data_IF_228263652246
#
_entry.id   IF_228263652246
#
_cell.length_a   1.000
_cell.length_b   1.000
_cell.length_c   1.000
_cell.angle_alpha   90.00
_cell.angle_beta   90.00
_cell.angle_gamma   90.00
#
_symmetry.space_group_name_H-M   'P 1'
#
loop_
_entity.id
_entity.type
_entity.pdbx_description
1 polymer ?
#
# COMPACT_ATOMS: atom_id res chain seq x y z
N UNK A 1 32.36 10.05 23.24
CA UNK A 1 31.69 10.93 21.95
C UNK A 1 30.10 10.95 22.05
N UNK A 2 29.30 11.91 22.11
CA UNK A 2 27.66 11.76 22.12
C UNK A 2 27.40 12.93 21.05
N UNK A 3 27.06 12.18 19.53
CA UNK A 3 26.63 12.45 18.87
C UNK A 3 25.87 13.54 18.84
N UNK A 4 25.18 14.41 18.50
CA UNK A 4 24.27 15.56 18.99
C UNK A 4 22.82 14.44 18.44
N UNK A 5 23.00 14.07 17.38
CA UNK A 5 21.60 13.30 16.83
C UNK A 5 20.83 11.94 18.07
N UNK A 6 22.13 11.38 19.39
CA UNK A 6 21.60 10.38 20.51
C UNK A 6 20.93 11.38 20.97
N UNK A 7 21.13 12.65 21.61
CA UNK A 7 20.63 13.54 22.36
C UNK A 7 19.37 13.78 22.04
N UNK A 8 19.16 14.16 20.60
CA UNK A 8 17.98 14.49 19.90
C UNK A 8 16.82 13.32 20.26
N UNK A 9 17.45 12.12 19.59
CA UNK A 9 16.43 10.91 19.68
C UNK A 9 15.88 10.92 21.33
N UNK A 10 16.40 11.08 21.85
CA UNK A 10 16.35 10.90 23.46
C UNK A 10 15.45 11.92 23.94
N UNK A 11 15.63 12.74 23.53
CA UNK A 11 14.42 13.38 23.74
C UNK A 11 13.18 13.62 23.21
N UNK A 12 13.29 13.58 21.63
CA UNK A 12 12.15 13.08 20.81
C UNK A 12 11.45 11.48 21.90
N UNK A 13 12.43 10.82 22.30
CA UNK A 13 11.46 9.45 22.69
C UNK A 13 11.17 9.85 24.33
N UNK A 14 10.88 11.02 24.97
CA UNK A 14 10.73 11.18 26.19
C UNK A 14 9.50 12.42 26.03
N UNK A 15 9.67 12.76 24.98
CA UNK A 15 8.19 13.41 24.65
C UNK A 15 6.95 12.58 24.09
N UNK A 16 7.37 11.15 23.05
CA UNK A 16 6.86 10.13 22.57
C UNK A 16 5.84 9.46 24.20
N UNK A 17 5.16 10.03 24.46
CA UNK A 17 4.24 9.45 25.55
C UNK A 17 3.38 8.03 25.29
N UNK A 18 4.68 6.91 25.08
CA UNK A 18 4.43 5.90 24.56
C UNK A 18 3.26 4.70 25.08
N UNK A 19 2.14 4.90 25.95
CA UNK A 19 1.68 4.21 26.67
C UNK A 19 0.24 4.27 26.42
N UNK A 20 -0.70 5.03 26.03
CA UNK A 20 -2.02 4.69 26.18
C UNK A 20 -3.12 5.40 24.51
N UNK A 21 -2.18 5.45 23.35
CA UNK A 21 -2.83 5.60 22.37
C UNK A 21 -1.76 4.63 20.85
N UNK A 22 -0.97 4.15 21.45
CA UNK A 22 -0.34 3.70 20.66
C UNK A 22 -0.82 1.97 19.88
N UNK A 23 -1.34 1.25 20.75
CA UNK A 23 -2.28 -0.21 20.30
C UNK A 23 -3.08 0.17 19.73
N UNK A 24 -4.40 1.47 19.72
CA UNK A 24 -5.13 1.84 18.93
C UNK A 24 -4.60 2.48 17.28
N UNK A 25 -3.53 2.93 17.60
CA UNK A 25 -3.12 3.32 16.28
C UNK A 25 -2.61 2.15 15.45
N UNK A 26 -1.85 1.21 16.06
CA UNK A 26 -1.64 -0.23 15.41
C UNK A 26 -2.88 -0.85 14.71
N UNK A 27 -3.84 -0.46 15.27
CA UNK A 27 -5.25 -1.81 14.85
C UNK A 27 -5.16 -1.10 14.03
N UNK A 28 -5.93 0.10 13.92
CA UNK A 28 -6.56 0.81 12.44
C UNK A 28 -4.60 0.98 11.33
N UNK A 29 -3.79 1.13 11.67
CA UNK A 29 -2.46 0.29 10.50
C UNK A 29 -3.08 -0.71 10.18
N UNK A 30 -3.09 -1.65 11.15
CA UNK A 30 -3.49 -3.64 10.59
C UNK A 30 -4.98 -3.62 9.52
N UNK A 31 -5.96 -2.92 10.28
CA UNK A 31 -7.41 -2.78 9.66
C UNK A 31 -7.43 -1.92 8.13
N UNK A 32 -6.64 -0.84 8.34
CA UNK A 32 -6.58 -0.30 7.08
C UNK A 32 -5.52 -1.12 5.74
N UNK A 33 -4.17 -1.21 6.04
CA UNK A 33 -3.70 -2.69 5.15
C UNK A 33 -4.40 -3.53 4.92
N UNK A 34 -4.92 -4.46 5.69
CA UNK A 34 -5.78 -5.64 5.65
C UNK A 34 -6.76 -5.16 4.30
N UNK A 35 -7.99 -4.20 4.65
CA UNK A 35 -8.95 -3.56 3.83
C UNK A 35 -7.95 -3.07 2.25
N UNK A 36 -6.93 -2.47 2.59
CA UNK A 36 -6.11 -2.46 0.81
C UNK A 36 -5.63 -3.53 0.20
N UNK A 37 -5.64 -5.18 0.85
CA UNK A 37 -5.51 -5.87 0.16
C UNK A 37 -6.70 -6.65 -0.31
N UNK A 38 -7.55 -6.51 0.74
CA UNK A 38 -9.26 -7.19 0.42
C UNK A 38 -9.85 -6.39 -0.48
N UNK A 39 -10.26 -5.40 -0.87
CA UNK A 39 -10.72 -4.66 -1.46
C UNK A 39 -10.64 -4.59 -2.35
N UNK A 40 -9.83 -4.62 -3.11
CA UNK A 40 -9.34 -4.75 -4.83
C UNK A 40 -9.37 -5.86 -5.32
N UNK A 41 -9.08 -7.03 -4.14
CA UNK A 41 -9.49 -8.55 -5.01
C UNK A 41 -11.04 -8.75 -4.78
N UNK A 42 -11.76 -7.95 -3.87
CA UNK A 42 -13.04 -8.66 -3.90
C UNK A 42 -13.82 -7.74 -5.22
N UNK A 43 -13.19 -6.85 -5.91
CA UNK A 43 -13.65 -6.10 -7.02
C UNK A 43 -12.80 -6.60 -8.58
N UNK A 44 -12.08 -7.21 -8.03
CA UNK A 44 -11.56 -7.76 -9.22
C UNK A 44 -11.86 -9.50 -9.61
N UNK A 45 -12.89 -9.44 -8.57
CA UNK A 45 -13.46 -10.95 -8.01
C UNK A 45 -12.15 -11.93 -7.98
N UNK A 46 -10.73 -11.65 -7.74
CA UNK A 46 -10.39 -12.97 -7.27
C UNK A 46 -10.45 -12.78 -6.04
N UNK A 47 -11.00 -12.81 -5.02
CA UNK A 47 -11.14 -12.50 -3.92
C UNK A 47 -11.47 -14.06 -3.34
N UNK A 48 -10.44 -14.69 -2.85
CA UNK A 48 -11.12 -16.02 -2.18
C UNK A 48 -10.39 -16.13 -0.44
N UNK A 49 -11.22 -16.91 0.50
CA UNK A 49 -10.98 -16.60 2.12
C UNK A 49 -9.89 -18.31 1.44
N UNK A 50 -8.67 -18.12 1.34
CA UNK A 50 -7.84 -19.06 1.72
C UNK A 50 -7.07 -18.92 2.75
N UNK A 51 -6.19 -20.00 3.36
CA UNK A 51 -5.25 -20.15 4.20
C UNK A 51 -3.77 -19.23 3.92
N UNK A 52 -3.81 -19.58 2.59
CA UNK A 52 -2.70 -18.89 2.00
C UNK A 52 -2.69 -17.35 2.36
N UNK A 53 -4.18 -16.34 1.89
CA UNK A 53 -3.96 -15.24 2.07
C UNK A 53 -3.92 -14.69 3.37
N UNK A 54 -4.26 -15.64 4.55
CA UNK A 54 -4.26 -15.08 5.95
C UNK A 54 -2.73 -15.35 5.90
N UNK A 55 -1.92 -16.15 5.40
CA UNK A 55 -0.25 -16.36 5.35
C UNK A 55 0.17 -14.93 4.57
N UNK A 56 -0.27 -14.54 3.32
CA UNK A 56 -0.03 -13.42 2.69
C UNK A 56 0.08 -12.10 3.32
N UNK A 57 -1.17 -11.70 3.79
CA UNK A 57 -1.48 -10.28 4.97
C UNK A 57 -0.15 -10.30 5.96
N UNK A 58 -0.01 -11.38 7.07
CA UNK A 58 0.66 -11.76 7.86
C UNK A 58 2.04 -11.29 7.59
N UNK A 59 2.89 -11.96 6.13
CA UNK A 59 4.14 -12.17 5.07
C UNK A 59 4.02 -10.31 5.18
N UNK A 60 3.53 -9.69 4.09
CA UNK A 60 3.32 -8.20 3.69
C UNK A 60 2.85 -7.23 4.77
N UNK A 61 2.26 -7.67 5.88
CA UNK A 61 2.56 -6.66 6.97
C UNK A 61 3.54 -6.65 8.27
N UNK A 62 4.34 -7.72 8.07
CA UNK A 62 5.64 -8.17 8.67
C UNK A 62 6.64 -7.50 7.52
N UNK A 63 6.87 -7.85 6.23
CA UNK A 63 7.69 -7.45 5.49
C UNK A 63 8.10 -6.28 5.47
N UNK A 64 6.71 -5.66 5.37
CA UNK A 64 6.58 -4.26 5.11
C UNK A 64 7.06 -3.43 6.50
N UNK A 65 6.75 -3.77 7.61
CA UNK A 65 7.26 -3.19 8.53
C UNK A 65 8.34 -3.61 9.05
N UNK A 66 9.44 -4.44 9.18
CA UNK A 66 10.47 -4.61 9.54
C UNK A 66 11.56 -3.67 8.28
N UNK A 67 11.14 -4.01 6.90
CA UNK A 67 11.53 -3.43 5.91
C UNK A 67 11.80 -1.99 6.28
N UNK A 68 10.79 -1.26 6.20
CA UNK A 68 10.66 0.19 6.85
C UNK A 68 11.51 0.67 8.30
N UNK A 69 11.32 -0.33 9.25
CA UNK A 69 11.83 0.23 9.79
C UNK A 69 13.26 -0.29 9.87
N UNK A 70 13.94 -1.43 9.90
CA UNK A 70 15.24 -2.03 9.70
C UNK A 70 16.06 -1.16 8.49
N UNK A 71 15.11 -1.60 7.04
CA UNK A 71 16.16 -1.28 6.11
C UNK A 71 16.23 0.38 5.98
N UNK A 72 15.45 1.01 5.79
CA UNK A 72 15.21 2.71 5.80
C UNK A 72 15.83 3.33 7.03
N UNK A 73 15.97 3.16 7.98
CA UNK A 73 16.89 3.64 9.02
C UNK A 73 18.49 3.44 9.07
N UNK A 74 18.84 2.16 8.59
CA UNK A 74 19.79 1.72 8.43
C UNK A 74 20.47 2.75 7.20
N UNK A 75 20.03 2.55 6.04
CA UNK A 75 20.06 3.72 4.78
C UNK A 75 20.66 5.15 5.42
N UNK A 76 19.29 5.62 6.13
CA UNK A 76 19.27 7.29 6.22
C UNK A 76 20.22 7.73 7.17
N UNK A 77 20.76 6.41 8.21
CA UNK A 77 22.10 6.71 9.25
C UNK A 77 22.96 6.64 8.48
N UNK A 78 23.33 5.77 7.60
CA UNK A 78 24.47 5.41 6.70
C UNK A 78 25.17 6.65 5.75
N UNK A 79 23.80 6.96 5.21
CA UNK A 79 24.27 8.32 4.15
C UNK A 79 23.49 8.97 4.26
N UNK A 80 22.38 9.57 5.32
CA UNK A 80 22.33 10.91 5.08
C UNK A 80 21.07 11.16 4.16
N UNK A 81 20.93 12.88 3.61
CA UNK A 81 20.45 13.32 2.80
C UNK A 81 21.32 13.13 1.72
N UNK A 82 21.98 11.67 0.96
CA UNK A 82 22.36 11.70 0.24
C UNK A 82 22.20 11.42 -1.47
N UNK A 83 22.50 11.52 -2.54
CA UNK A 83 21.66 11.06 -3.69
C UNK A 83 22.23 9.26 -3.87
N UNK A 84 23.50 8.48 -3.36
CA UNK A 84 23.30 7.40 -2.67
C UNK A 84 22.29 6.45 -2.31
N UNK A 85 21.47 7.65 -1.01
CA UNK A 85 20.61 6.96 -0.21
C UNK A 85 19.21 6.97 -0.98
N UNK A 86 18.83 7.63 -2.10
CA UNK A 86 17.81 7.89 -2.90
C UNK A 86 17.88 7.02 -4.03
N UNK A 87 18.95 6.47 -4.42
CA UNK A 87 19.53 5.54 -5.10
C UNK A 87 19.26 3.98 -5.04
N UNK A 88 19.86 4.10 -3.53
CA UNK A 88 19.51 2.60 -2.89
C UNK A 88 18.12 2.29 -2.59
N UNK A 89 17.02 3.57 -2.09
CA UNK A 89 15.93 3.24 -1.73
C UNK A 89 15.39 2.62 -3.41
N UNK A 90 15.69 3.69 -3.81
CA UNK A 90 14.68 3.25 -5.39
C UNK A 90 15.19 1.37 -6.30
N UNK A 91 16.27 1.05 -5.67
CA UNK A 91 16.22 -0.19 -6.25
C UNK A 91 15.92 -1.07 -5.36
N UNK A 92 16.17 -1.11 -4.14
CA UNK A 92 15.25 -1.88 -2.83
C UNK A 92 13.79 -2.15 -2.83
N UNK A 93 13.44 -1.18 -3.43
CA UNK A 93 11.28 -0.83 -3.47
C UNK A 93 11.35 -1.41 -5.15
N UNK A 94 11.59 -1.55 -5.83
CA UNK A 94 12.05 -2.66 -6.82
C UNK A 94 11.84 -3.51 -6.42
N UNK A 95 13.21 -4.39 -5.83
CA UNK A 95 12.97 -5.70 -5.19
C UNK A 95 11.87 -5.77 -4.49
N UNK A 96 11.31 -5.39 -3.52
CA UNK A 96 10.54 -5.82 -2.83
C UNK A 96 9.29 -5.84 -3.26
N UNK A 97 8.61 -4.95 -5.06
CA UNK A 97 7.72 -4.78 -5.27
C UNK A 97 7.79 -6.27 -6.34
N UNK A 98 8.94 -6.88 -7.00
CA UNK A 98 9.26 -8.25 -7.58
C UNK A 98 9.22 -9.30 -6.08
N UNK A 99 9.16 -9.23 -5.11
CA UNK A 99 8.74 -10.15 -3.87
C UNK A 99 7.32 -10.25 -4.03
N UNK A 100 6.37 -9.03 -3.78
CA UNK A 100 4.89 -8.87 -3.71
C UNK A 100 4.54 -9.41 -5.12
N UNK A 101 4.80 -9.41 -6.35
CA UNK A 101 4.60 -10.33 -7.41
C UNK A 101 4.71 -11.31 -7.19
N UNK A 102 5.73 -11.55 -7.04
CA UNK A 102 6.32 -13.34 -6.45
C UNK A 102 5.11 -13.64 -5.83
N UNK A 103 4.84 -13.22 -4.59
CA UNK A 103 4.14 -13.70 -3.44
C UNK A 103 2.25 -13.71 -3.41
N UNK A 104 1.91 -12.58 -4.88
CA UNK A 104 0.64 -12.76 -5.42
C UNK A 104 0.05 -13.82 -6.16
N UNK A 105 1.24 -14.54 -7.10
CA UNK A 105 1.53 -15.38 -7.87
C UNK A 105 1.32 -16.60 -7.42
N UNK A 106 2.20 -16.92 -6.37
CA UNK A 106 2.14 -18.14 -5.11
C UNK A 106 0.90 -18.29 -5.31
N UNK A 107 0.28 -16.71 -4.55
CA UNK A 107 -1.26 -17.38 -3.92
C UNK A 107 -2.59 -17.49 -4.58
N UNK A 108 -2.50 -17.34 -5.66
CA UNK A 108 -3.09 -17.73 -7.09
C UNK A 108 -2.85 -19.06 -7.52
N UNK A 109 -1.82 -19.84 -7.47
CA UNK A 109 -1.65 -21.16 -7.81
C UNK A 109 -1.56 -22.14 -6.70
N UNK A 110 -1.41 -21.69 -5.51
CA UNK A 110 -1.59 -22.29 -4.60
C UNK A 110 -2.46 -22.24 -3.18
N UNK A 111 -3.46 -22.01 -3.47
CA UNK A 111 -4.59 -21.81 -2.67
C UNK A 111 -4.95 -23.09 -1.55
N UNK A 112 -3.46 -23.18 -0.52
CA UNK A 112 -3.76 -24.11 0.37
C UNK A 112 -4.22 -24.99 0.68
N UNK A 113 -5.50 -24.33 1.26
CA UNK A 113 -6.96 -24.20 1.57
C UNK A 113 -7.72 -23.70 1.41
N UNK A 114 -8.90 -23.56 0.69
CA UNK A 114 -10.50 -22.63 0.41
C UNK A 114 -11.01 -22.61 1.98
N UNK A 115 -11.77 -21.53 2.29
CA UNK A 115 -12.43 -21.75 3.44
C UNK A 115 -13.74 -21.50 3.04
N UNK A 116 -13.55 -20.29 2.18
CA UNK A 116 -14.99 -19.34 1.11
C UNK A 116 -14.96 -18.85 0.35
N UNK A 117 -15.54 -19.52 -1.12
CA UNK A 117 -14.87 -18.80 -2.50
C UNK A 117 -16.51 -18.09 -2.88
N UNK A 118 -16.72 -16.87 -2.50
CA UNK A 118 -18.03 -16.07 -3.26
C UNK A 118 -18.46 -16.38 -4.44
N UNK A 119 -19.35 -16.06 -5.16
CA UNK A 119 -19.91 -15.97 -6.73
C UNK A 119 -19.51 -14.52 -6.92
N UNK A 120 -19.12 -14.08 -8.41
CA UNK A 120 -18.65 -13.18 -9.12
C UNK A 120 -19.36 -11.84 -8.66
N UNK A 121 -21.01 -11.80 -8.72
CA UNK A 121 -21.64 -10.80 -8.65
C UNK A 121 -21.65 -11.01 -6.59
N UNK A 122 -21.73 -11.38 -6.09
CA UNK A 122 -21.90 -11.54 -4.34
C UNK A 122 -20.08 -10.41 -3.65
N UNK A 123 -18.87 -11.34 -4.77
CA UNK A 123 -17.86 -10.57 -4.02
C UNK A 123 -17.55 -9.39 -4.64
N UNK A 124 -18.31 -8.63 -6.11
CA UNK A 124 -18.16 -7.37 -6.58
C UNK A 124 -19.11 -6.63 -5.47
N UNK A 125 -20.37 -6.82 -5.16
CA UNK A 125 -21.13 -6.15 -4.41
C UNK A 125 -20.80 -5.70 -2.83
N UNK A 126 -20.32 -6.94 -2.42
CA UNK A 126 -19.86 -6.76 -1.06
C UNK A 126 -18.37 -6.08 -1.45
N UNK A 127 -17.26 -6.23 -2.16
CA UNK A 127 -15.74 -5.21 -2.01
C UNK A 127 -16.68 -3.46 -2.54
N UNK A 128 -17.50 -3.56 -2.91
CA UNK A 128 -18.21 -2.09 -3.51
C UNK A 128 -18.65 -1.43 -2.16
N UNK A 129 -19.49 -2.24 -1.60
CA UNK A 129 -20.24 -1.23 0.14
C UNK A 129 -19.39 -1.28 0.49
N UNK A 130 -17.80 -2.68 0.91
CA UNK A 130 -16.81 -2.40 1.79
C UNK A 130 -15.72 -0.88 1.10
N UNK A 131 -15.81 -0.10 -0.09
CA UNK A 131 -14.64 0.53 0.10
C UNK A 131 -15.73 1.69 0.10
N UNK A 132 -17.33 1.80 -0.21
CA UNK A 132 -17.81 3.15 -0.11
C UNK A 132 -17.80 3.26 1.60
N UNK A 133 -18.05 2.10 2.78
CA UNK A 133 -17.73 1.90 4.37
C UNK A 133 -16.22 2.80 4.81
N UNK A 134 -15.45 2.24 3.60
CA UNK A 134 -13.82 2.50 4.09
C UNK A 134 -13.63 3.98 3.75
N UNK A 135 -14.20 4.58 2.65
CA UNK A 135 -14.17 6.10 2.59
C UNK A 135 -14.72 6.86 3.33
N UNK A 136 -16.20 6.49 3.72
CA UNK A 136 -16.95 7.41 4.56
C UNK A 136 -15.95 7.21 5.93
N UNK A 137 -15.49 6.55 6.48
CA UNK A 137 -14.48 6.50 8.00
C UNK A 137 -13.91 7.01 7.48
N UNK A 138 -12.57 6.90 6.27
CA UNK A 138 -11.53 7.74 6.26
C UNK A 138 -11.97 9.47 6.54
N UNK A 139 -12.92 9.73 5.53
CA UNK A 139 -13.46 10.98 5.61
C UNK A 139 -13.71 11.59 7.19
N UNK A 140 -14.59 10.54 8.30
CA UNK A 140 -14.83 10.78 9.42
C UNK A 140 -13.66 10.78 10.43
N UNK A 141 -12.75 10.47 9.94
CA UNK A 141 -11.61 10.54 10.63
C UNK A 141 -10.35 11.65 9.94
N UNK A 142 -10.72 12.84 9.18
CA UNK A 142 -10.32 13.57 8.59
C UNK A 142 -9.11 13.05 8.11
N UNK A 143 -8.98 11.71 7.04
CA UNK A 143 -7.72 11.25 7.02
C UNK A 143 -7.92 11.10 4.96
N UNK A 144 -7.82 12.12 4.71
CA UNK A 144 -8.40 12.49 3.26
C UNK A 144 -7.68 11.46 2.61
N UNK A 145 -6.04 11.37 2.74
CA UNK A 145 -5.16 10.99 2.02
C UNK A 145 -4.99 9.16 1.87
N UNK A 146 -5.19 8.18 3.19
CA UNK A 146 -6.31 7.40 2.97
C UNK A 146 -7.13 6.71 1.87
N UNK A 147 -8.03 7.79 1.92
CA UNK A 147 -9.05 8.21 1.37
C UNK A 147 -9.03 8.11 -0.37
N UNK A 148 -7.95 8.57 -0.96
CA UNK A 148 -7.47 9.23 -1.72
C UNK A 148 -6.68 7.86 -2.35
N UNK A 149 -5.58 7.09 -0.99
CA UNK A 149 -5.05 5.51 -1.77
C UNK A 149 -5.92 4.76 -2.17
N UNK A 150 -7.00 4.49 -1.08
CA UNK A 150 -7.80 3.12 -1.63
C UNK A 150 -8.38 2.92 -2.71
N UNK A 151 -8.82 4.73 -3.02
CA UNK A 151 -9.78 5.14 -4.22
C UNK A 151 -8.33 4.97 -5.85
N UNK A 152 -7.44 5.71 -5.72
CA UNK A 152 -6.45 5.24 -6.27
C UNK A 152 -6.06 3.66 -7.23
N UNK A 153 -5.92 2.91 -6.14
CA UNK A 153 -5.90 1.56 -5.93
C UNK A 153 -6.86 0.88 -6.57
N UNK A 154 -7.99 1.01 -6.25
CA UNK A 154 -9.48 0.26 -6.52
C UNK A 154 -9.94 0.96 -8.32
N UNK A 155 -9.46 1.97 -8.86
CA UNK A 155 -9.91 2.53 -10.01
C UNK A 155 -9.61 1.91 -11.34
N UNK A 156 -8.33 1.33 -11.36
CA UNK A 156 -8.20 0.65 -12.05
C UNK A 156 -9.16 -0.93 -12.50
N UNK A 157 -9.23 -1.55 -11.44
CA UNK A 157 -9.85 -2.68 -11.42
C UNK A 157 -11.55 -2.05 -11.48
N UNK A 158 -12.20 -1.00 -11.19
CA UNK A 158 -13.60 -0.94 -11.03
C UNK A 158 -13.51 -0.52 -12.79
N UNK A 159 -12.71 0.02 -13.85
CA UNK A 159 -12.68 0.47 -14.73
C UNK A 159 -12.66 -0.64 -15.74
N UNK A 160 -11.64 -1.53 -15.60
CA UNK A 160 -11.71 -2.90 -16.04
C UNK A 160 -13.28 -3.61 -16.40
N UNK A 161 -13.79 -3.58 -15.35
CA UNK A 161 -14.59 -4.40 -15.46
C UNK A 161 -16.04 -3.52 -15.63
N UNK A 162 -16.00 -2.74 -16.13
CA UNK A 162 -17.04 -1.66 -16.61
C UNK A 162 -16.91 -1.46 -18.08
N UNK A 163 -15.30 -1.93 -18.41
CA UNK A 163 -15.19 -1.84 -20.02
C UNK A 163 -15.11 -3.22 -20.22
N UNK A 164 -15.16 -4.36 -19.86
CA UNK A 164 -15.19 -6.05 -20.62
C UNK A 164 -15.95 -6.48 -19.93
N UNK A 165 -16.44 -6.01 -18.96
CA UNK A 165 -17.85 -6.93 -18.15
C UNK A 165 -17.46 -8.82 -17.63
N UNK A 166 -16.17 -8.40 -17.78
CA UNK A 166 -15.15 -9.45 -17.58
C UNK A 166 -14.54 -9.39 -16.40
N UNK A 167 -13.62 -10.55 -15.56
CA UNK A 167 -13.08 -10.68 -14.87
C UNK A 167 -11.30 -10.61 -15.28
N UNK A 168 -10.74 -10.88 -14.17
CA UNK A 168 -9.32 -10.74 -14.45
C UNK A 168 -8.94 -12.47 -15.05
N UNK A 169 -9.77 -13.16 -15.24
CA UNK A 169 -9.60 -14.14 -16.42
C UNK A 169 -9.48 -13.79 -17.67
N UNK A 170 -10.12 -12.69 -18.08
CA UNK A 170 -10.29 -12.36 -19.07
C UNK A 170 -8.22 -11.23 -19.98
N UNK A 171 -8.09 -11.41 -20.71
CA UNK A 171 -6.56 -11.01 -21.03
C UNK A 171 -7.67 -9.05 -21.23
N UNK A 172 -7.97 -8.76 -21.86
CA UNK A 172 -8.31 -8.06 -22.11
C UNK A 172 -8.83 -6.85 -20.85
N UNK A 173 -9.56 -7.35 -19.64
CA UNK A 173 -9.00 -6.75 -18.37
C UNK A 173 -8.06 -6.33 -17.88
N UNK A 174 -7.02 -7.74 -18.19
CA UNK A 174 -6.10 -7.27 -17.22
C UNK A 174 -5.60 -6.17 -18.03
N UNK A 175 -5.17 -5.76 -19.55
CA UNK A 175 -4.86 -4.63 -20.29
C UNK A 175 -5.32 -3.73 -20.13
N UNK A 176 -6.47 -3.30 -19.86
CA UNK A 176 -7.29 -2.72 -19.59
C UNK A 176 -6.37 -1.93 -18.38
N UNK A 177 -6.90 -2.75 -17.44
CA UNK A 177 -6.57 -2.05 -15.80
C UNK A 177 -5.29 -1.91 -15.77
N UNK A 178 -4.20 -2.76 -16.52
CA UNK A 178 -3.00 -2.61 -16.30
C UNK A 178 -2.60 -1.02 -16.74
N UNK A 179 -3.07 -0.78 -18.16
CA UNK A 179 -3.10 0.81 -18.59
C UNK A 179 -3.43 1.43 -17.90
N UNK A 180 -4.49 1.42 -17.35
CA UNK A 180 -4.96 2.22 -16.43
C UNK A 180 -4.21 2.39 -15.12
N UNK A 181 -3.88 1.64 -14.54
CA UNK A 181 -2.91 1.82 -13.16
C UNK A 181 -1.52 2.65 -13.50
N UNK A 182 -1.25 2.58 -15.22
CA UNK A 182 0.26 2.95 -15.11
C UNK A 182 0.47 4.45 -15.61
N UNK A 183 -1.08 5.11 -16.18
CA UNK A 183 -1.51 6.47 -16.23
C UNK A 183 -1.70 7.01 -14.77
N UNK A 184 -2.40 6.46 -13.87
CA UNK A 184 -2.28 6.87 -12.79
C UNK A 184 -1.27 6.93 -12.10
N UNK A 185 0.23 5.94 -12.22
CA UNK A 185 1.22 5.91 -11.41
C UNK A 185 1.87 7.32 -12.06
N UNK A 186 2.16 7.42 -13.37
CA UNK A 186 2.54 8.11 -13.95
C UNK A 186 2.28 9.64 -13.61
N UNK A 187 1.26 10.31 -13.59
CA UNK A 187 0.16 11.03 -13.06
C UNK A 187 0.64 11.46 -11.23
N UNK A 188 0.62 10.35 -10.47
CA UNK A 188 1.12 10.62 -9.28
C UNK A 188 2.49 11.13 -9.48
N UNK A 189 3.14 10.24 -9.74
CA UNK A 189 4.95 10.17 -10.02
C UNK A 189 5.50 11.99 -10.76
N UNK A 190 4.58 12.18 -11.13
CA UNK A 190 4.96 13.79 -12.50
C UNK A 190 4.13 14.85 -11.17
N UNK A 191 2.99 14.78 -10.10
CA UNK A 191 2.73 15.13 -9.60
C UNK A 191 3.79 15.74 -8.22
N UNK A 192 4.48 14.87 -8.22
CA UNK A 192 5.46 14.89 -6.71
C UNK A 192 6.85 15.22 -7.75
N UNK A 193 7.30 15.03 -8.66
CA UNK A 193 8.58 15.96 -9.09
C UNK A 193 7.93 17.52 -9.13
N UNK A 194 7.07 17.68 -9.77
CA UNK A 194 6.59 19.50 -9.92
C UNK A 194 6.62 19.89 -8.55
N UNK A 195 6.11 19.06 -7.54
CA UNK A 195 5.84 19.62 -6.42
C UNK A 195 7.40 19.81 -5.58
N UNK A 196 8.21 18.83 -5.89
CA UNK A 196 9.44 18.93 -5.27
C UNK A 196 10.15 20.09 -6.59
N UNK A 197 10.42 20.14 -7.55
CA UNK A 197 10.37 21.06 -8.28
C UNK A 197 10.30 22.84 -7.69
N UNK A 198 8.78 22.81 -7.45
CA UNK A 198 8.46 24.11 -7.20
C UNK A 198 8.80 24.92 -5.68
N UNK A 199 9.22 23.26 -4.61
CA UNK A 199 9.38 24.04 -3.61
C UNK A 199 10.98 24.12 -3.19
N UNK A 200 12.00 23.19 -4.45
CA UNK A 200 13.37 23.58 -4.50
C UNK A 200 13.18 25.02 -5.28
N UNK A 201 12.25 25.78 -6.12
CA UNK A 201 12.31 26.89 -6.32
C UNK A 201 12.22 28.01 -5.67
N UNK A 202 11.13 27.71 -4.71
CA UNK A 202 10.55 28.83 -3.43
C UNK A 202 11.73 28.83 -2.53
N UNK A 203 13.01 28.10 -2.28
CA UNK A 203 13.75 27.57 -1.64
C UNK A 203 15.57 28.34 -2.01
N UNK A 204 15.38 28.81 -2.98
CA UNK A 204 15.89 29.49 -4.02
C UNK A 204 15.87 31.20 -3.72
N UNK A 205 16.62 32.09 -3.08
CA UNK A 205 16.15 33.45 -2.57
C UNK A 205 16.52 34.48 -4.16
#
# INVERSE_FOLDING_TARGET
MNTPVKTYANTFSKELNLTQGIYKYIFYFISFMTIMVIIPRMLDNSFQLTLALIFYIIFIFIGSFVFILFFFKKLIMTWGDSKKTYTAIGFSSAAIFGIYLLSEYLLRHYPIFTFWAPNQTTNFVTGSILLIMTIAICFLLKQKYFAGLILILCIPNLLGLIFTGSDYTNPTYVIISSIVLTILSLIFISYIVVQYYREKKNQQP
#
